data_IF_664453874069
#
_entry.id   IF_664453874069
#
_cell.length_a   1.000
_cell.length_b   1.000
_cell.length_c   1.000
_cell.angle_alpha   90.00
_cell.angle_beta   90.00
_cell.angle_gamma   90.00
#
_symmetry.space_group_name_H-M   'P 1'
#
loop_
_entity.id
_entity.type
_entity.pdbx_description
1 polymer ?
#
# COMPACT_ATOMS: atom_id res chain seq x y z
N UNK A 1 36.04 38.90 18.29
CA UNK A 1 36.43 38.17 17.10
C UNK A 1 36.20 36.72 17.04
N UNK A 2 36.66 35.45 18.15
CA UNK A 2 36.21 34.34 18.28
C UNK A 2 35.40 33.98 18.70
N UNK A 3 34.13 34.74 18.81
CA UNK A 3 32.87 34.43 18.84
C UNK A 3 31.86 34.46 17.70
N UNK A 4 32.10 34.92 16.91
CA UNK A 4 31.45 35.17 15.29
C UNK A 4 31.89 34.24 14.53
N UNK A 5 33.42 34.01 14.56
CA UNK A 5 33.57 32.74 13.95
C UNK A 5 33.20 31.16 14.29
N UNK A 6 32.94 30.55 15.47
CA UNK A 6 32.46 29.78 16.14
C UNK A 6 30.86 29.45 15.65
N UNK A 7 30.33 30.81 15.95
CA UNK A 7 28.96 30.81 15.61
C UNK A 7 28.63 30.71 13.39
N UNK A 8 29.68 31.34 12.83
CA UNK A 8 29.54 30.49 11.68
C UNK A 8 30.16 29.38 11.23
N UNK A 9 31.04 28.71 11.89
CA UNK A 9 31.04 27.21 12.17
C UNK A 9 30.26 26.25 11.82
N UNK A 10 29.12 26.86 13.34
CA UNK A 10 28.11 25.62 13.67
C UNK A 10 26.77 25.84 12.59
N UNK A 11 26.23 27.20 12.25
CA UNK A 11 25.75 27.33 11.36
C UNK A 11 25.72 26.43 9.53
N UNK A 12 27.11 26.07 9.64
CA UNK A 12 27.58 25.47 8.34
C UNK A 12 27.95 24.24 8.21
N UNK A 13 27.89 23.58 10.05
CA UNK A 13 27.74 22.31 10.22
C UNK A 13 26.05 21.93 10.51
N UNK A 14 25.35 22.79 10.62
CA UNK A 14 23.92 22.70 10.80
C UNK A 14 23.63 22.16 9.39
N UNK A 15 23.95 23.82 8.44
CA UNK A 15 23.39 23.64 7.10
C UNK A 15 23.89 22.20 6.39
N UNK A 16 25.11 21.47 6.46
CA UNK A 16 25.55 20.23 5.69
C UNK A 16 24.75 18.99 6.24
N UNK A 17 24.75 18.86 7.65
CA UNK A 17 23.85 18.06 8.51
C UNK A 17 22.32 17.90 7.91
N UNK A 18 21.62 18.82 7.48
CA UNK A 18 20.36 19.13 6.33
C UNK A 18 20.14 18.64 5.26
N UNK A 19 21.57 19.25 4.42
CA UNK A 19 21.35 18.98 3.02
C UNK A 19 21.76 17.33 3.31
N UNK A 20 22.59 16.41 4.16
CA UNK A 20 22.52 15.26 3.91
C UNK A 20 21.56 14.52 4.27
N UNK A 21 20.73 14.97 5.80
CA UNK A 21 19.35 14.47 5.54
C UNK A 21 18.30 14.55 4.56
N UNK A 22 18.23 15.86 4.03
CA UNK A 22 17.31 15.72 2.78
C UNK A 22 17.65 14.84 1.60
N UNK A 23 19.18 14.84 1.80
CA UNK A 23 19.35 13.69 0.11
C UNK A 23 19.35 12.30 0.67
N UNK A 24 19.44 11.65 2.05
CA UNK A 24 19.07 10.42 2.50
C UNK A 24 17.30 10.36 2.19
N UNK A 25 16.76 10.93 2.82
CA UNK A 25 15.07 10.69 2.47
C UNK A 25 14.75 10.95 1.25
N UNK A 26 15.18 11.74 0.47
CA UNK A 26 14.87 11.52 -0.86
C UNK A 26 15.63 10.49 -1.65
N UNK A 27 16.48 9.79 -1.41
CA UNK A 27 17.17 8.56 -1.37
C UNK A 27 16.44 7.57 -1.04
N UNK A 28 15.60 7.62 0.06
CA UNK A 28 15.25 6.82 0.70
C UNK A 28 13.80 6.62 -0.25
N UNK A 29 12.87 7.46 -0.32
CA UNK A 29 11.81 7.43 -1.31
C UNK A 29 12.04 7.06 -2.66
N UNK A 30 12.69 7.71 -2.92
CA UNK A 30 13.34 7.01 -4.86
C UNK A 30 13.24 4.93 -4.60
N UNK A 31 14.07 4.70 -3.94
CA UNK A 31 14.59 3.50 -3.85
C UNK A 31 13.33 2.40 -3.04
N UNK A 32 12.28 2.93 -2.22
CA UNK A 32 11.15 2.71 -2.23
C UNK A 32 9.61 3.13 -2.53
N UNK A 33 10.04 3.64 -4.12
CA UNK A 33 8.89 4.50 -4.96
C UNK A 33 7.40 3.41 -4.91
N UNK A 34 7.94 1.93 -5.52
CA UNK A 34 7.09 1.13 -5.58
C UNK A 34 6.15 0.33 -4.51
N UNK A 35 7.08 0.59 -3.16
CA UNK A 35 6.42 0.10 -1.60
C UNK A 35 5.58 1.11 -1.37
N UNK A 36 6.25 2.44 -1.09
CA UNK A 36 5.03 3.61 -0.99
C UNK A 36 3.57 3.51 -1.61
N UNK A 37 4.09 3.03 -2.69
CA UNK A 37 2.93 3.53 -4.05
C UNK A 37 2.02 2.00 -3.79
N UNK A 38 2.45 0.82 -3.51
CA UNK A 38 2.17 -0.20 -2.41
C UNK A 38 0.95 0.05 -1.50
N UNK A 39 1.20 0.98 -0.65
CA UNK A 39 0.97 1.05 0.65
C UNK A 39 -0.02 2.06 0.40
N UNK A 40 0.13 3.29 -0.31
CA UNK A 40 -1.32 4.23 -0.91
C UNK A 40 -2.22 3.81 -1.10
N UNK A 41 -2.07 2.69 -2.32
CA UNK A 41 -2.94 2.24 -3.52
C UNK A 41 -4.10 1.31 -2.30
N UNK A 42 -3.25 0.90 -1.62
CA UNK A 42 -4.21 -0.30 -0.86
C UNK A 42 -4.89 0.49 0.45
N UNK A 43 -4.47 2.09 1.21
CA UNK A 43 -4.90 2.51 1.91
C UNK A 43 -6.18 3.20 1.34
N UNK A 44 -5.85 3.81 -0.16
CA UNK A 44 -6.94 4.50 -0.55
C UNK A 44 -7.75 3.27 -0.80
N UNK A 45 -7.87 2.26 -1.19
CA UNK A 45 -8.76 1.33 -1.55
C UNK A 45 -9.74 0.59 -0.53
N UNK A 46 -8.79 0.77 0.65
CA UNK A 46 -9.40 0.42 1.72
C UNK A 46 -10.29 1.41 2.40
N UNK A 47 -10.25 2.67 2.39
CA UNK A 47 -11.01 4.17 2.66
C UNK A 47 -11.51 4.57 1.69
N UNK A 48 -11.64 4.11 0.20
CA UNK A 48 -13.11 4.20 -0.59
C UNK A 48 -14.02 2.64 -0.38
N UNK A 49 -13.64 1.89 0.36
CA UNK A 49 -14.68 0.47 0.72
C UNK A 49 -15.36 1.11 2.15
N UNK A 50 -14.77 1.71 3.09
CA UNK A 50 -15.51 1.98 3.80
C UNK A 50 -16.60 3.69 3.96
N UNK A 51 -15.86 4.46 2.25
CA UNK A 51 -16.93 5.22 2.32
C UNK A 51 -17.96 4.86 1.28
N UNK A 52 -18.12 3.72 0.80
CA UNK A 52 -19.31 3.27 -0.03
C UNK A 52 -19.91 2.37 0.71
N UNK A 53 -19.82 1.54 2.36
CA UNK A 53 -20.12 0.73 2.87
C UNK A 53 -20.65 1.94 3.90
N UNK A 54 -20.13 2.50 4.66
CA UNK A 54 -20.56 3.47 5.69
C UNK A 54 -21.10 4.68 5.22
N UNK A 55 -22.21 4.56 5.80
CA UNK A 55 -22.86 5.87 5.51
C UNK A 55 -23.02 7.07 6.14
N UNK A 56 -22.12 7.53 7.28
CA UNK A 56 -22.09 8.66 7.75
C UNK A 56 -20.47 8.62 7.75
N UNK A 57 -20.21 10.14 7.16
CA UNK A 57 -18.80 10.83 6.90
C UNK A 57 -18.00 10.81 8.02
N UNK A 58 -18.41 10.77 9.23
CA UNK A 58 -17.45 10.73 10.44
C UNK A 58 -16.93 9.07 10.39
N UNK A 59 -17.72 8.01 10.03
CA UNK A 59 -16.59 6.75 9.62
C UNK A 59 -15.80 6.31 9.45
N UNK A 60 -15.69 6.88 8.13
CA UNK A 60 -14.77 6.46 7.06
C UNK A 60 -13.52 7.28 7.02
N UNK A 61 -13.36 8.24 7.86
CA UNK A 61 -12.11 9.21 8.01
C UNK A 61 -12.00 8.88 9.48
N UNK A 62 -12.48 7.46 10.00
CA UNK A 62 -11.60 7.60 11.51
C UNK A 62 -10.31 7.60 11.54
N UNK A 63 -9.36 8.12 12.43
CA UNK A 63 -7.82 7.87 12.20
C UNK A 63 -7.39 6.45 12.89
N UNK A 64 -8.49 5.27 13.42
CA UNK A 64 -8.00 4.52 14.10
C UNK A 64 -8.18 3.27 13.40
N UNK A 65 -9.19 2.84 12.56
CA UNK A 65 -9.12 1.87 11.59
C UNK A 65 -8.45 2.60 9.93
N UNK A 66 -7.93 3.73 10.29
CA UNK A 66 -6.79 4.32 8.89
C UNK A 66 -5.69 3.74 9.39
N UNK A 67 -5.12 3.79 10.36
CA UNK A 67 -4.16 3.46 11.48
C UNK A 67 -3.65 1.77 11.01
N UNK A 68 -4.56 1.19 11.86
CA UNK A 68 -5.16 -0.07 11.04
C UNK A 68 -4.49 -1.00 10.03
N UNK A 69 -4.89 -0.41 8.77
CA UNK A 69 -4.78 -0.93 7.64
C UNK A 69 -3.37 -0.51 7.19
N UNK A 70 -3.01 0.34 7.88
CA UNK A 70 -1.45 1.02 7.47
C UNK A 70 -0.54 -0.28 7.87
N UNK A 71 -1.29 -0.31 9.18
CA UNK A 71 -0.34 -1.28 9.99
C UNK A 71 -0.59 -2.59 9.18
N UNK A 72 -1.55 -3.31 8.89
CA UNK A 72 -1.57 -4.46 8.14
C UNK A 72 -0.74 -4.38 6.45
N UNK A 73 -1.07 -3.20 5.82
CA UNK A 73 -0.85 -3.58 4.19
C UNK A 73 1.00 -3.01 4.73
N UNK A 74 1.54 -2.18 5.66
CA UNK A 74 2.89 -2.21 5.97
C UNK A 74 3.32 -3.50 6.00
N UNK A 75 2.51 -4.47 7.10
CA UNK A 75 3.12 -5.72 7.36
C UNK A 75 3.40 -6.51 6.37
N UNK A 76 1.90 -6.77 6.01
CA UNK A 76 2.41 -7.63 4.42
C UNK A 76 3.48 -7.01 3.46
N UNK A 77 3.07 -6.17 2.79
CA UNK A 77 4.56 -5.52 2.02
C UNK A 77 5.90 -5.40 2.78
N UNK A 78 5.94 -5.65 3.61
CA UNK A 78 7.44 -5.94 4.64
C UNK A 78 8.12 -7.44 4.16
N UNK A 79 7.10 -8.21 3.93
CA UNK A 79 8.02 -9.66 3.46
C UNK A 79 7.82 -9.40 2.10
N UNK A 80 7.67 -8.54 1.35
CA UNK A 80 8.45 -8.19 0.13
C UNK A 80 10.12 -7.91 0.15
N UNK A 81 10.87 -7.62 0.98
CA UNK A 81 12.37 -7.67 1.71
C UNK A 81 12.43 -8.79 1.31
N UNK A 82 12.34 -9.74 1.98
CA UNK A 82 12.85 -11.59 1.42
C UNK A 82 12.87 -11.85 0.58
N UNK A 83 12.39 -10.90 -0.58
CA UNK A 83 12.34 -11.52 -2.48
C UNK A 83 13.72 -10.61 -2.72
N UNK A 84 14.51 -11.13 -3.56
CA UNK A 84 15.70 -10.56 -4.32
C UNK A 84 14.67 -9.67 -5.57
N UNK A 85 15.39 -8.39 -6.18
CA UNK A 85 15.76 -7.86 -7.54
C UNK A 85 14.12 -7.94 -8.13
N UNK A 86 13.58 -8.22 -9.16
CA UNK A 86 12.23 -8.40 -10.07
C UNK A 86 11.40 -9.21 -9.07
N UNK A 87 11.21 -10.12 -8.08
CA UNK A 87 10.43 -11.30 -7.31
C UNK A 87 10.62 -10.04 -6.52
N UNK A 88 10.60 -9.15 -5.36
CA UNK A 88 10.66 -8.24 -4.62
C UNK A 88 8.89 -7.32 -5.37
N UNK A 89 9.64 -6.80 -6.68
CA UNK A 89 8.28 -5.79 -7.34
C UNK A 89 7.13 -7.14 -7.81
N UNK A 90 7.30 -7.93 -8.05
CA UNK A 90 6.52 -8.77 -8.39
C UNK A 90 5.47 -9.41 -6.97
N UNK A 91 5.87 -10.18 -6.57
CA UNK A 91 5.32 -9.80 -4.79
C UNK A 91 4.65 -8.29 -4.53
N UNK A 92 4.74 -7.66 -4.84
CA UNK A 92 3.64 -6.24 -4.16
C UNK A 92 3.24 -6.02 -5.25
N UNK A 93 2.89 -6.71 -6.84
CA UNK A 93 1.87 -6.66 -7.38
C UNK A 93 0.78 -7.53 -7.04
N UNK A 94 1.36 -8.80 -6.70
CA UNK A 94 0.43 -9.91 -6.69
C UNK A 94 -0.71 -9.20 -5.17
N UNK A 95 0.25 -9.12 -4.14
CA UNK A 95 -0.29 -8.46 -2.78
C UNK A 95 -1.19 -7.46 -2.93
N UNK A 96 -0.72 -6.53 -4.47
CA UNK A 96 -1.86 -5.41 -4.49
C UNK A 96 -2.93 -5.91 -5.47
N UNK A 97 -2.77 -6.62 -6.43
CA UNK A 97 -4.08 -7.32 -6.76
C UNK A 97 -5.29 -7.90 -5.86
N UNK A 98 -4.28 -8.65 -4.79
CA UNK A 98 -5.12 -9.58 -3.53
C UNK A 98 -5.48 -8.67 -2.82
N UNK A 99 -5.30 -7.20 -2.28
CA UNK A 99 -5.79 -6.47 -1.86
C UNK A 99 -7.27 -5.54 -2.19
N UNK A 100 -6.76 -5.14 -3.52
CA UNK A 100 -7.74 -4.68 -4.02
C UNK A 100 -8.90 -5.86 -4.55
N UNK A 101 -8.78 -6.92 -5.18
CA UNK A 101 -10.18 -7.91 -5.00
C UNK A 101 -10.70 -8.23 -3.86
N UNK A 102 -10.26 -8.24 -2.31
CA UNK A 102 -11.12 -8.19 -1.36
C UNK A 102 -11.65 -6.99 -1.43
N UNK A 103 -11.40 -5.52 -1.14
CA UNK A 103 -12.03 -4.59 -1.92
C UNK A 103 -13.40 -4.53 -2.29
N UNK A 104 -12.76 -5.23 -3.37
CA UNK A 104 -13.85 -5.21 -4.53
C UNK A 104 -15.21 -6.46 -4.17
N UNK A 105 -14.78 -7.16 -3.54
CA UNK A 105 -15.47 -8.69 -3.33
C UNK A 105 -16.14 -7.52 -1.90
N UNK A 106 -15.74 -7.23 -1.40
CA UNK A 106 -16.80 -6.63 -0.12
C UNK A 106 -17.45 -5.61 0.21
N UNK A 107 -16.80 -4.73 -1.47
CA UNK A 107 -18.37 -3.68 -1.74
C UNK A 107 -19.28 -4.09 -2.53
N UNK A 108 -19.28 -4.99 -3.16
CA UNK A 108 -20.39 -6.17 -3.92
C UNK A 108 -21.15 -6.68 -3.02
N UNK A 109 -20.85 -7.28 -1.54
CA UNK A 109 -20.94 -8.12 -1.24
C UNK A 109 -21.96 -7.51 -0.32
N UNK A 110 -21.65 -5.89 0.05
CA UNK A 110 -22.04 -4.97 1.12
C UNK A 110 -22.99 -4.57 0.59
N UNK A 111 -23.30 -4.66 -0.45
CA UNK A 111 -24.11 -3.74 -1.13
C UNK A 111 -25.38 -4.67 -1.09
N UNK A 112 -25.56 -5.72 -1.57
CA UNK A 112 -26.42 -6.94 -0.68
C UNK A 112 -27.18 -7.70 0.10
N UNK A 113 -25.82 -7.88 1.29
CA UNK A 113 -26.23 -8.33 2.83
C UNK A 113 -25.75 -7.15 3.18
N UNK A 114 -25.70 -6.24 3.39
CA UNK A 114 -25.29 -5.00 4.27
C UNK A 114 -24.09 -5.45 5.63
N UNK A 115 -23.71 -6.60 5.18
CA UNK A 115 -22.72 -6.95 5.58
C UNK A 115 -21.37 -7.41 5.27
N UNK A 116 -20.06 -7.49 6.04
CA UNK A 116 -18.69 -7.94 5.18
C UNK A 116 -18.72 -9.49 4.98
N UNK A 117 -18.41 -9.99 3.73
CA UNK A 117 -17.83 -11.39 3.43
C UNK A 117 -17.02 -11.99 4.18
N UNK A 118 -17.13 -13.04 5.39
CA UNK A 118 -16.32 -13.58 5.71
C UNK A 118 -15.48 -14.64 5.22
N UNK A 119 -14.74 -15.44 5.96
CA UNK A 119 -13.60 -16.39 5.07
C UNK A 119 -14.87 -17.81 5.03
N UNK A 120 -15.56 -17.77 6.27
CA UNK A 120 -16.21 -18.94 6.08
C UNK A 120 -17.53 -19.32 4.95
N UNK A 121 -17.78 -18.45 4.27
CA UNK A 121 -18.44 -17.74 3.12
C UNK A 121 -17.62 -18.62 2.04
N UNK A 122 -16.60 -18.62 2.06
CA UNK A 122 -15.23 -19.30 1.11
C UNK A 122 -16.10 -21.17 0.53
N UNK A 123 -16.52 -21.66 1.78
CA UNK A 123 -17.06 -22.51 1.48
C UNK A 123 -18.18 -22.91 0.57
N UNK A 124 -19.00 -21.44 0.56
CA UNK A 124 -20.10 -21.60 -0.67
C UNK A 124 -20.11 -21.11 -1.50
N UNK A 125 -18.35 -21.03 -1.76
CA UNK A 125 -18.63 -20.85 -3.34
C UNK A 125 -19.13 -21.87 -4.88
N UNK A 126 -19.12 -23.18 -3.74
CA UNK A 126 -19.83 -24.03 -4.64
C UNK A 126 -20.85 -23.85 -5.37
N UNK A 127 -22.04 -22.83 -4.65
CA UNK A 127 -23.38 -22.66 -4.75
C UNK A 127 -23.60 -20.99 -6.32
N UNK A 128 -22.42 -20.74 -5.84
CA UNK A 128 -22.56 -19.70 -7.08
C UNK A 128 -22.09 -19.59 -8.02
N UNK A 129 -21.96 -20.87 -9.00
CA UNK A 129 -21.81 -21.02 -10.04
C UNK A 129 -23.07 -21.11 -11.17
N UNK A 130 -24.00 -21.36 -10.13
CA UNK A 130 -25.59 -21.46 -11.04
C UNK A 130 -26.10 -20.02 -10.72
N UNK A 131 -25.48 -19.35 -10.17
CA UNK A 131 -26.15 -17.88 -9.91
C UNK A 131 -25.46 -16.86 -10.68
N UNK A 132 -24.36 -17.27 -11.39
CA UNK A 132 -22.91 -16.38 -11.72
C UNK A 132 -23.73 -15.38 -12.84
N UNK A 133 -24.86 -15.85 -13.75
CA UNK A 133 -25.18 -14.69 -14.79
C UNK A 133 -26.08 -13.20 -14.06
N UNK A 134 -27.11 -14.59 -13.24
CA UNK A 134 -27.79 -12.98 -12.58
C UNK A 134 -26.73 -12.13 -11.07
N UNK A 135 -25.38 -12.70 -11.01
CA UNK A 135 -24.92 -11.94 -10.33
C UNK A 135 -23.69 -11.02 -11.25
N UNK A 136 -23.34 -11.10 -12.62
CA UNK A 136 -22.69 -10.05 -13.35
C UNK A 136 -23.77 -9.53 -13.51
N UNK A 137 -25.02 -10.02 -14.22
CA UNK A 137 -25.86 -8.60 -14.74
C UNK A 137 -26.61 -7.81 -14.16
N UNK A 138 -27.14 -7.95 -12.64
CA UNK A 138 -27.50 -6.78 -11.22
C UNK A 138 -26.64 -6.19 -9.94
N UNK A 139 -25.06 -7.25 -10.12
CA UNK A 139 -24.21 -7.15 -9.02
C UNK A 139 -23.23 -6.05 -9.34
N UNK A 140 -22.39 -5.83 -10.18
CA UNK A 140 -21.48 -4.83 -10.61
C UNK A 140 -22.04 -3.57 -10.60
N UNK A 141 -21.81 -2.76 -9.52
CA UNK A 141 -21.84 -1.18 -9.89
C UNK A 141 -20.66 -0.54 -9.94
N UNK A 142 -20.97 0.62 -10.84
CA UNK A 142 -20.16 1.73 -11.44
C UNK A 142 -19.05 1.90 -10.21
N UNK A 143 -19.65 2.22 -9.04
CA UNK A 143 -18.72 2.01 -8.23
C UNK A 143 -17.69 1.20 -7.67
N UNK A 144 -17.57 0.09 -7.69
CA UNK A 144 -16.97 -1.03 -7.68
C UNK A 144 -16.01 -1.40 -8.71
N UNK A 145 -16.08 -0.66 -10.03
CA UNK A 145 -14.71 -0.21 -11.04
C UNK A 145 -13.94 1.05 -10.64
N UNK A 146 -14.46 1.97 -9.48
CA UNK A 146 -13.63 2.72 -8.80
C UNK A 146 -12.17 2.40 -8.10
N UNK A 147 -12.42 1.10 -7.42
CA UNK A 147 -10.93 0.36 -7.01
C UNK A 147 -9.96 0.07 -7.80
N UNK A 148 -10.39 0.12 -9.48
CA UNK A 148 -9.40 -0.37 -9.98
C UNK A 148 -8.45 1.62 -10.72
N UNK A 149 -8.92 2.25 -10.41
CA UNK A 149 -8.11 3.34 -10.68
C UNK A 149 -6.86 3.65 -10.04
N UNK A 150 -6.96 3.43 -8.44
CA UNK A 150 -5.73 3.28 -7.81
C UNK A 150 -4.43 2.44 -7.91
N UNK A 151 -5.42 0.95 -8.41
CA UNK A 151 -4.60 -0.34 -9.04
C UNK A 151 -4.31 0.45 -10.62
N UNK A 152 -4.86 0.45 -10.90
CA UNK A 152 -4.16 1.27 -12.56
C UNK A 152 -2.95 1.95 -12.29
N UNK A 153 -2.92 3.28 -11.44
CA UNK A 153 -1.88 3.74 -11.14
C UNK A 153 -0.62 2.84 -10.58
N UNK A 154 -0.84 2.18 -9.74
CA UNK A 154 0.26 1.02 -9.26
C UNK A 154 0.90 0.00 -10.38
N UNK A 155 -0.22 -0.37 -11.16
CA UNK A 155 0.38 -0.80 -12.59
C UNK A 155 1.13 -0.17 -13.27
N UNK A 156 0.95 1.28 -13.71
CA UNK A 156 1.51 2.39 -14.09
C UNK A 156 3.10 2.49 -13.28
N UNK A 157 3.02 2.93 -12.40
CA UNK A 157 4.62 3.07 -11.26
C UNK A 157 5.17 1.94 -11.66
N UNK A 158 4.75 0.80 -11.43
CA UNK A 158 5.55 -0.93 -12.23
C UNK A 158 6.32 -1.04 -12.93
N UNK A 159 5.34 -0.48 -14.01
CA UNK A 159 5.84 -0.76 -15.63
C UNK A 159 6.96 0.42 -15.95
N UNK A 160 6.05 1.77 -15.30
CA UNK A 160 7.42 2.77 -15.54
C UNK A 160 9.18 2.23 -14.26
N UNK A 161 8.83 1.54 -13.66
CA UNK A 161 10.31 1.22 -12.74
C UNK A 161 11.03 0.09 -13.82
N UNK A 162 10.03 -0.96 -14.05
CA UNK A 162 10.55 -1.93 -15.10
C UNK A 162 11.22 -1.46 -15.97
N UNK A 163 10.47 -0.43 -16.94
CA UNK A 163 11.39 0.10 -18.11
C UNK A 163 12.48 0.62 -17.69
N UNK A 164 12.64 1.53 -16.66
CA UNK A 164 13.62 1.99 -16.17
C UNK A 164 15.54 1.11 -15.72
N UNK A 165 14.83 0.25 -15.47
CA UNK A 165 15.80 -0.85 -15.02
C UNK A 165 16.35 -0.59 -13.59
N UNK A 166 15.24 0.50 -12.53
CA UNK A 166 15.72 0.92 -11.06
C UNK A 166 15.40 0.11 -10.40
N UNK A 167 16.15 -1.57 -10.56
CA UNK A 167 16.20 -2.52 -9.31
C UNK A 167 16.74 -2.29 -8.63
N UNK A 168 16.95 -1.22 -6.94
CA UNK A 168 17.60 -1.50 -6.25
C UNK A 168 17.63 -3.22 -5.87
N UNK A 169 19.24 -3.52 -5.97
CA UNK A 169 19.27 -5.06 -4.95
C UNK A 169 20.07 -4.46 -4.21
N UNK A 170 19.22 -4.85 -2.93
CA UNK A 170 19.77 -5.20 -1.50
C UNK A 170 20.71 -6.41 -1.39
N UNK A 171 21.78 -5.82 -0.29
CA UNK A 171 22.32 -7.31 0.10
C UNK A 171 21.57 -7.87 0.89
N UNK A 172 22.02 -9.13 1.42
CA UNK A 172 21.32 -10.10 2.57
C UNK A 172 21.05 -9.37 3.73
N UNK A 173 22.26 -8.76 3.71
CA UNK A 173 21.96 -7.32 5.41
C UNK A 173 20.88 -6.70 4.99
N UNK A 174 21.22 -5.41 4.32
CA UNK A 174 19.90 -4.71 3.96
C UNK A 174 18.47 -5.11 4.00
N UNK A 175 18.49 -6.45 3.19
CA UNK A 175 17.15 -6.85 3.17
C UNK A 175 16.92 -7.51 4.48
N UNK A 176 17.17 -7.82 5.50
CA UNK A 176 17.23 -8.47 7.08
C UNK A 176 16.90 -7.39 7.34
N UNK A 177 17.86 -6.37 7.91
CA UNK A 177 17.55 -5.19 8.36
C UNK A 177 15.83 -4.26 7.78
N UNK A 178 15.97 -4.42 6.59
CA UNK A 178 14.58 -3.26 5.98
C UNK A 178 13.61 -3.93 6.39
N UNK A 179 13.61 -5.30 6.28
CA UNK A 179 12.31 -6.46 6.53
C UNK A 179 12.20 -6.29 8.27
N UNK A 180 12.86 -6.13 9.00
CA UNK A 180 12.83 -6.35 10.77
C UNK A 180 12.22 -4.71 10.70
N UNK A 181 12.56 -3.48 10.50
CA UNK A 181 12.61 -2.36 10.49
C UNK A 181 10.70 -1.99 9.97
N UNK A 182 10.55 -2.74 8.92
CA UNK A 182 8.74 -2.63 8.17
C UNK A 182 8.48 -3.30 9.03
N UNK A 183 8.56 -4.26 9.20
CA UNK A 183 7.81 -5.33 10.20
C UNK A 183 7.52 -4.40 11.61
N UNK A 184 8.24 -4.51 11.97
CA UNK A 184 7.88 -3.52 13.62
C UNK A 184 7.33 -2.58 13.64
N UNK A 185 7.23 -1.66 12.23
CA UNK A 185 6.38 -0.46 11.40
C UNK A 185 4.95 -0.89 11.29
N UNK A 186 4.65 -2.34 11.23
CA UNK A 186 3.66 -2.82 11.09
C UNK A 186 2.69 -3.19 11.94
N UNK A 187 3.28 -3.83 12.96
CA UNK A 187 3.30 -4.33 14.59
C UNK A 187 2.70 -2.95 15.30
#
# INVERSE_FOLDING_TARGET
MKEKLTKQVKKGKNYLKRVKEEHLIKKYFTDNTLFLTFVLVCVINSTMLRFFTMRTLENYLAIKPIIADIGIVVLVGSFSYLFKGKKRYTYLLIASIFFTAICMINSIYYTFYTSFASASMLSLTQFIAPVSDAVVENVLQLKDLLYLVPFAFFIFTYHRLLKKGKFKRYTKTERKTNWLHTFIAGV
#
